data_IF_558161881241
#
_entry.id   IF_558161881241
#
_cell.length_a   1.000
_cell.length_b   1.000
_cell.length_c   1.000
_cell.angle_alpha   90.00
_cell.angle_beta   90.00
_cell.angle_gamma   90.00
#
_symmetry.space_group_name_H-M   'P 1'
#
loop_
_entity.id
_entity.type
_entity.pdbx_description
1 polymer ?
#
# COMPACT_ATOMS: atom_id res chain seq x y z
N UNK A 1 -38.44 -19.67 34.15
CA UNK A 1 -38.11 -19.06 32.95
C UNK A 1 -37.80 -17.45 33.55
N UNK A 2 -37.75 -16.88 34.37
CA UNK A 2 -37.01 -15.43 34.73
C UNK A 2 -35.54 -15.91 35.11
N UNK A 3 -35.10 -16.89 35.88
CA UNK A 3 -34.09 -17.34 36.46
C UNK A 3 -33.07 -17.66 35.11
N UNK A 4 -33.36 -18.25 34.05
CA UNK A 4 -32.62 -18.43 32.90
C UNK A 4 -32.30 -17.48 32.73
N UNK A 5 -33.06 -16.46 32.14
CA UNK A 5 -33.21 -14.90 31.36
C UNK A 5 -31.73 -14.22 32.46
N UNK A 6 -31.83 -14.16 33.64
CA UNK A 6 -31.31 -13.65 34.70
C UNK A 6 -29.43 -13.97 34.01
N UNK A 7 -29.43 -15.32 34.56
CA UNK A 7 -28.15 -16.18 34.24
C UNK A 7 -27.40 -15.91 32.72
N UNK A 8 -28.43 -15.99 31.85
CA UNK A 8 -28.21 -15.57 30.64
C UNK A 8 -27.81 -14.48 30.59
N UNK A 9 -27.73 -13.35 30.79
CA UNK A 9 -27.70 -12.20 30.75
C UNK A 9 -26.58 -12.04 31.80
N UNK A 10 -26.45 -12.22 32.89
CA UNK A 10 -24.88 -12.87 33.71
C UNK A 10 -23.80 -13.09 33.00
N UNK A 11 -23.74 -14.60 32.19
CA UNK A 11 -23.05 -15.39 31.52
C UNK A 11 -22.61 -14.40 30.43
N UNK A 12 -23.68 -13.79 30.01
CA UNK A 12 -22.87 -13.03 28.81
C UNK A 12 -22.04 -11.11 29.43
N UNK A 13 -22.73 -10.90 30.33
CA UNK A 13 -21.98 -9.73 31.10
C UNK A 13 -20.42 -10.65 31.43
N UNK A 14 -20.74 -11.45 32.03
CA UNK A 14 -19.13 -12.09 32.51
C UNK A 14 -18.19 -12.11 30.94
N UNK A 15 -18.76 -12.97 30.16
CA UNK A 15 -17.94 -13.08 28.95
C UNK A 15 -17.38 -11.85 28.40
N UNK A 16 -18.22 -10.35 28.46
CA UNK A 16 -18.25 -9.53 28.02
C UNK A 16 -16.80 -8.76 28.39
N UNK A 17 -17.28 -9.19 30.02
CA UNK A 17 -16.15 -8.09 31.07
C UNK A 17 -15.18 -9.06 30.75
N UNK A 18 -14.75 -10.43 30.76
CA UNK A 18 -13.85 -11.28 30.45
C UNK A 18 -12.73 -10.86 29.14
N UNK A 19 -13.35 -10.75 27.85
CA UNK A 19 -13.20 -10.08 26.50
C UNK A 19 -12.36 -8.64 27.02
N UNK A 20 -13.23 -7.98 28.01
CA UNK A 20 -12.28 -6.33 28.19
C UNK A 20 -11.36 -6.43 29.22
N UNK A 21 -11.45 -7.54 29.80
CA UNK A 21 -10.13 -7.92 30.68
C UNK A 21 -8.76 -8.89 30.00
N UNK A 22 -9.24 -8.88 29.15
CA UNK A 22 -8.36 -10.27 28.46
C UNK A 22 -7.48 -9.10 27.16
N UNK A 23 -8.03 -7.95 26.69
CA UNK A 23 -7.84 -7.20 25.71
C UNK A 23 -6.91 -6.50 26.20
N UNK A 24 -5.35 -6.80 26.34
CA UNK A 24 -4.34 -5.44 26.05
C UNK A 24 -4.94 -4.33 25.68
N UNK A 25 -4.89 -3.41 26.02
CA UNK A 25 -5.76 -1.77 25.54
C UNK A 25 -4.54 -1.16 24.25
N UNK A 26 -3.44 -1.85 24.44
CA UNK A 26 -2.00 -1.53 22.76
C UNK A 26 -2.11 -2.63 22.13
N UNK A 27 -2.76 -3.91 22.52
CA UNK A 27 -2.93 -4.71 20.93
C UNK A 27 -4.51 -4.40 20.28
N UNK A 28 -4.90 -3.97 21.47
CA UNK A 28 -6.63 -3.64 20.72
C UNK A 28 -7.06 -2.69 19.80
N UNK A 29 -6.28 -1.90 20.09
CA UNK A 29 -6.71 -0.32 20.38
C UNK A 29 -5.05 0.65 19.36
N UNK A 30 -3.66 -0.05 19.77
CA UNK A 30 -2.86 0.96 19.24
C UNK A 30 -2.68 1.04 17.67
N UNK A 31 -3.28 0.16 16.63
CA UNK A 31 -3.79 0.00 15.32
C UNK A 31 -4.37 1.37 14.96
N UNK A 32 -5.23 2.27 15.89
CA UNK A 32 -6.48 3.36 15.79
C UNK A 32 -5.88 4.40 16.31
N UNK A 33 -4.34 4.53 17.24
CA UNK A 33 -4.53 5.17 18.06
C UNK A 33 -2.46 5.83 18.56
N UNK A 34 -1.78 5.99 17.73
CA UNK A 34 -0.31 5.89 18.01
C UNK A 34 -0.02 6.81 19.45
N UNK A 35 -0.72 7.48 20.19
CA UNK A 35 -0.70 8.10 21.41
C UNK A 35 -1.59 7.32 22.36
N UNK A 36 -1.68 6.34 22.18
CA UNK A 36 -1.98 5.26 23.26
C UNK A 36 -0.74 4.92 24.14
N UNK A 37 -0.92 4.66 25.43
CA UNK A 37 -0.06 4.59 26.50
C UNK A 37 -0.35 3.23 26.96
N UNK A 38 0.08 1.97 27.66
CA UNK A 38 0.50 1.39 28.66
C UNK A 38 0.01 1.74 30.08
N UNK A 39 -0.21 1.00 30.97
CA UNK A 39 -1.20 1.21 32.72
C UNK A 39 0.22 1.49 32.91
N UNK A 40 1.74 1.89 32.47
CA UNK A 40 3.13 2.29 32.97
C UNK A 40 3.32 3.42 32.64
N UNK A 41 2.58 4.31 31.30
CA UNK A 41 3.01 5.44 30.76
C UNK A 41 4.05 4.70 29.51
N UNK A 42 4.57 3.62 28.94
CA UNK A 42 4.63 3.51 28.12
C UNK A 42 3.97 3.60 26.44
N UNK A 43 4.37 4.19 25.48
CA UNK A 43 3.85 4.30 24.33
C UNK A 43 3.49 2.77 23.99
N UNK A 44 2.46 3.12 23.73
CA UNK A 44 2.28 1.33 23.04
C UNK A 44 2.99 1.20 21.94
N UNK A 45 3.45 0.10 21.10
CA UNK A 45 3.71 -0.49 19.83
C UNK A 45 3.05 -0.87 19.24
N UNK A 46 2.73 0.41 18.12
CA UNK A 46 1.89 0.58 17.17
C UNK A 46 1.56 -1.24 16.10
N UNK A 47 0.33 -1.46 16.38
CA UNK A 47 0.03 -2.95 16.25
C UNK A 47 -0.45 -3.05 14.83
N UNK A 48 -0.13 -3.56 13.84
CA UNK A 48 -0.66 -3.79 12.25
C UNK A 48 -2.13 -3.62 12.70
N UNK A 49 -2.97 -3.14 12.14
CA UNK A 49 -4.31 -3.60 11.63
C UNK A 49 -4.75 -5.16 12.34
N UNK A 50 -5.78 -5.51 12.58
CA UNK A 50 -6.16 -7.18 13.25
C UNK A 50 -6.37 -7.76 11.61
N UNK A 51 -6.79 -6.68 10.97
CA UNK A 51 -7.33 -7.14 10.10
C UNK A 51 -5.95 -7.07 8.72
N UNK A 52 -5.65 -8.20 7.50
CA UNK A 52 -5.14 -7.84 6.72
C UNK A 52 -6.36 -7.03 5.28
N UNK A 53 -5.27 -6.13 4.63
CA UNK A 53 -5.94 -5.22 3.54
C UNK A 53 -7.57 -6.31 3.14
N UNK A 54 -7.42 -7.33 2.68
CA UNK A 54 -8.44 -8.34 2.03
C UNK A 54 -9.64 -8.11 2.97
N UNK A 55 -9.31 -8.43 3.81
CA UNK A 55 -10.03 -8.72 5.36
C UNK A 55 -10.82 -7.03 5.44
N UNK A 56 -9.97 -6.08 5.42
CA UNK A 56 -10.31 -4.99 6.09
C UNK A 56 -11.01 -3.94 4.91
N UNK A 57 -10.79 -4.25 3.88
CA UNK A 57 -10.90 -3.47 2.69
C UNK A 57 -12.06 -4.57 1.45
N UNK A 58 -11.77 -5.22 1.06
CA UNK A 58 -12.62 -6.08 -0.18
C UNK A 58 -13.32 -6.84 0.34
N UNK A 59 -13.21 -7.62 1.36
CA UNK A 59 -14.19 -8.93 1.66
C UNK A 59 -15.15 -7.91 2.80
N UNK A 60 -14.68 -6.64 3.52
CA UNK A 60 -15.66 -5.60 3.96
C UNK A 60 -17.33 -5.03 2.79
N UNK A 61 -16.57 -5.17 1.68
CA UNK A 61 -17.72 -4.76 0.67
C UNK A 61 -18.03 -6.46 -0.23
N UNK A 62 -17.54 -7.20 0.83
CA UNK A 62 -18.24 -8.65 -0.12
C UNK A 62 -17.48 -8.95 -1.66
N UNK A 63 -16.18 -8.33 -2.01
CA UNK A 63 -15.53 -8.90 -2.58
C UNK A 63 -14.56 -10.03 -2.50
N UNK A 64 -14.14 -11.06 -3.33
CA UNK A 64 -13.42 -12.13 -2.89
C UNK A 64 -11.92 -11.40 -3.20
N UNK A 65 -11.06 -12.01 -2.19
CA UNK A 65 -9.51 -11.23 -1.97
C UNK A 65 -8.70 -12.64 -1.79
N UNK A 66 -7.47 -12.56 -2.40
CA UNK A 66 -6.74 -13.58 -2.47
C UNK A 66 -4.97 -12.78 -2.22
N UNK A 67 -4.26 -13.77 -0.99
CA UNK A 67 -3.09 -13.01 -1.04
C UNK A 67 -1.81 -13.68 -1.25
N UNK A 68 -1.26 -13.35 -2.10
CA UNK A 68 0.03 -13.95 -2.84
C UNK A 68 1.16 -13.74 -2.60
N UNK A 69 2.41 -14.12 -2.56
CA UNK A 69 3.76 -13.82 -2.68
C UNK A 69 4.97 -14.20 -3.73
N UNK A 70 5.53 -13.07 -4.11
CA UNK A 70 6.33 -13.11 -4.89
C UNK A 70 7.69 -13.07 -4.37
N UNK A 71 8.73 -13.54 -4.51
CA UNK A 71 10.18 -13.48 -4.49
C UNK A 71 11.00 -12.85 -5.83
N UNK A 72 11.85 -11.20 -5.42
CA UNK A 72 12.23 -10.88 -6.56
C UNK A 72 13.89 -11.28 -6.87
N UNK A 73 14.48 -11.43 -7.65
CA UNK A 73 15.89 -11.95 -7.58
C UNK A 73 16.54 -12.04 -6.63
N UNK A 74 16.68 -10.68 -6.15
CA UNK A 74 17.54 -9.79 -5.24
C UNK A 74 16.86 -10.85 -3.81
N UNK A 75 16.05 -11.62 -3.93
CA UNK A 75 15.47 -11.88 -2.73
C UNK A 75 14.26 -11.37 -2.09
N UNK A 76 13.66 -10.15 -1.91
CA UNK A 76 12.71 -9.76 -1.71
C UNK A 76 11.69 -10.66 -1.24
N UNK A 77 10.68 -10.33 -0.25
CA UNK A 77 9.26 -11.26 -0.77
C UNK A 77 8.23 -9.89 -0.42
N UNK A 78 7.59 -9.89 -1.56
CA UNK A 78 6.71 -8.91 -2.18
C UNK A 78 5.44 -9.66 -1.54
N UNK A 79 4.26 -8.78 -1.09
CA UNK A 79 2.91 -9.17 -0.71
C UNK A 79 2.27 -8.85 -2.19
N UNK A 80 1.44 -9.78 -2.85
CA UNK A 80 0.39 -9.03 -3.68
C UNK A 80 -1.17 -9.45 -3.27
N UNK A 81 -1.93 -8.56 -3.69
CA UNK A 81 -3.58 -9.51 -3.36
C UNK A 81 -4.33 -9.12 -4.91
N UNK A 82 -5.06 -10.35 -4.65
CA UNK A 82 -6.18 -10.33 -6.10
C UNK A 82 -7.76 -10.22 -5.67
N UNK A 83 -8.09 -9.69 -6.59
CA UNK A 83 -9.37 -9.28 -6.14
C UNK A 83 -9.93 -10.18 -8.19
N UNK A 84 -10.15 -11.65 -8.04
CA UNK A 84 -10.81 -12.35 -9.20
C UNK A 84 -11.84 -12.09 -9.78
N UNK A 85 -13.10 -11.15 -9.37
CA UNK A 85 -14.22 -10.79 -10.05
C UNK A 85 -14.81 -9.80 -9.23
N UNK A 86 -15.99 -9.35 -9.66
CA UNK A 86 -16.59 -8.52 -8.77
C UNK A 86 -17.76 -8.99 -7.71
N UNK A 87 -18.32 -8.29 -7.07
CA UNK A 87 -19.33 -8.76 -6.14
C UNK A 87 -19.87 -9.08 -6.43
N UNK A 88 -20.90 -8.50 -7.43
CA UNK A 88 -22.08 -9.39 -8.26
C UNK A 88 -22.12 -10.93 -8.79
N UNK A 89 -22.77 -11.65 -8.31
CA UNK A 89 -22.64 -13.07 -8.31
C UNK A 89 -23.01 -14.03 -9.99
N UNK A 90 -23.67 -13.09 -10.97
CA UNK A 90 -23.60 -13.30 -11.97
C UNK A 90 -22.91 -13.07 -12.89
N UNK A 91 -22.01 -12.28 -12.22
CA UNK A 91 -21.15 -12.37 -13.26
C UNK A 91 -19.52 -13.28 -12.86
N UNK A 92 -20.31 -14.50 -12.06
CA UNK A 92 -18.98 -15.37 -11.26
C UNK A 92 -19.59 -16.51 -12.84
N UNK A 93 -20.34 -16.59 -13.68
CA UNK A 93 -20.27 -17.62 -14.44
C UNK A 93 -19.09 -17.41 -15.38
N UNK A 94 -18.36 -16.55 -15.36
CA UNK A 94 -17.42 -16.62 -16.57
C UNK A 94 -16.13 -17.32 -15.72
N UNK A 95 -16.03 -18.20 -16.68
CA UNK A 95 -14.59 -19.31 -15.84
C UNK A 95 -13.38 -18.13 -15.99
N UNK A 96 -12.73 -18.03 -14.52
CA UNK A 96 -11.79 -17.23 -14.11
C UNK A 96 -10.40 -17.21 -14.89
N UNK A 97 -10.37 -18.37 -15.90
CA UNK A 97 -9.31 -18.44 -16.72
C UNK A 97 -9.67 -17.12 -17.92
N UNK A 98 -10.40 -16.61 -18.03
CA UNK A 98 -10.89 -15.84 -19.24
C UNK A 98 -10.98 -14.64 -19.10
N UNK A 99 -10.78 -13.98 -17.51
CA UNK A 99 -10.92 -12.59 -17.58
C UNK A 99 -9.50 -12.07 -17.63
N UNK A 100 -9.25 -11.13 -17.88
CA UNK A 100 -8.37 -10.09 -18.33
C UNK A 100 -7.05 -9.62 -17.22
N UNK A 101 -6.22 -9.72 -17.11
CA UNK A 101 -5.33 -9.33 -15.59
C UNK A 101 -4.67 -7.91 -16.01
N UNK A 102 -5.62 -7.13 -15.10
CA UNK A 102 -5.03 -6.20 -14.51
C UNK A 102 -4.15 -5.66 -13.36
N UNK A 103 -3.44 -5.03 -13.31
CA UNK A 103 -1.72 -4.74 -12.39
C UNK A 103 -1.88 -3.62 -12.41
N UNK A 104 -2.26 -3.47 -10.78
CA UNK A 104 -2.67 -2.11 -10.26
C UNK A 104 -1.04 -1.59 -9.53
N UNK A 105 -0.36 -0.54 -9.49
CA UNK A 105 0.78 -0.34 -8.98
C UNK A 105 1.04 0.76 -8.48
N UNK A 106 1.20 1.18 -7.23
CA UNK A 106 0.85 2.44 -6.29
C UNK A 106 2.33 3.27 -6.25
N UNK A 107 1.64 4.61 -6.09
CA UNK A 107 3.10 5.89 -5.92
C UNK A 107 3.80 5.43 -4.87
N UNK A 108 4.61 6.28 -4.67
CA UNK A 108 5.65 6.40 -3.69
C UNK A 108 4.80 6.57 -1.81
N UNK A 109 5.38 6.26 -0.65
CA UNK A 109 4.84 6.15 0.67
C UNK A 109 2.93 6.02 0.58
N UNK A 110 2.96 5.29 -0.66
CA UNK A 110 1.75 4.51 -0.19
C UNK A 110 1.57 3.14 -0.40
N UNK A 111 0.56 2.56 -0.67
CA UNK A 111 0.47 0.76 -0.79
C UNK A 111 -0.75 0.05 -1.57
N UNK A 112 -0.45 -0.99 -1.87
CA UNK A 112 -1.74 -1.22 -2.61
C UNK A 112 -3.04 -1.25 -2.07
N UNK A 113 -3.63 -0.75 -0.91
CA UNK A 113 -4.68 -0.68 -0.19
C UNK A 113 -5.12 0.64 -0.89
N UNK A 114 -4.04 1.41 -1.37
CA UNK A 114 -4.61 3.24 -1.96
C UNK A 114 -5.77 2.66 -2.97
N UNK A 115 -5.74 1.48 -3.67
CA UNK A 115 -6.87 1.48 -4.93
C UNK A 115 -7.83 1.17 -4.35
N UNK A 116 -8.45 0.90 -3.10
CA UNK A 116 -9.57 0.17 -2.45
C UNK A 116 -9.72 1.40 -1.18
N UNK A 117 -9.63 2.05 -1.11
CA UNK A 117 -9.61 3.69 0.10
C UNK A 117 -11.05 3.89 -0.04
N UNK A 118 -11.87 4.22 -1.15
CA UNK A 118 -12.96 4.79 -1.14
C UNK A 118 -14.24 3.59 -0.99
N UNK A 119 -15.39 3.45 -1.38
CA UNK A 119 -16.23 2.83 -1.76
C UNK A 119 -16.30 2.05 -3.00
N UNK A 120 -17.17 0.69 -3.41
CA UNK A 120 -16.98 0.30 -4.73
C UNK A 120 -17.00 1.25 -6.22
N UNK A 121 -17.62 1.87 -5.85
CA UNK A 121 -18.03 3.08 -6.66
C UNK A 121 -16.98 4.17 -6.96
N UNK A 122 -16.47 4.22 -6.15
CA UNK A 122 -15.08 5.09 -6.08
C UNK A 122 -13.64 4.73 -6.35
N UNK A 123 -13.66 3.35 -5.92
CA UNK A 123 -12.50 2.66 -5.69
C UNK A 123 -12.37 2.10 -7.44
N UNK A 124 -11.17 2.30 -7.60
CA UNK A 124 -10.75 2.01 -8.97
C UNK A 124 -10.00 -0.04 -8.80
N UNK A 125 -9.58 0.02 -7.79
CA UNK A 125 -9.66 -1.90 -7.69
C UNK A 125 -11.08 -2.67 -7.86
N UNK A 126 -12.23 -1.78 -7.33
CA UNK A 126 -13.54 -2.79 -7.49
C UNK A 126 -14.12 -1.99 -8.44
N UNK A 127 -13.81 -0.82 -9.06
CA UNK A 127 -14.71 -0.81 -10.72
C UNK A 127 -14.19 -1.63 -11.64
N UNK A 128 -12.89 -2.44 -11.62
CA UNK A 128 -11.88 -2.84 -12.57
C UNK A 128 -12.65 -4.15 -12.15
N UNK A 129 -12.81 -4.56 -11.25
CA UNK A 129 -13.15 -6.30 -10.88
C UNK A 129 -14.67 -6.34 -11.24
N UNK A 130 -15.76 -5.05 -10.92
CA UNK A 130 -17.09 -5.31 -11.21
C UNK A 130 -17.26 -5.21 -13.18
N UNK A 131 -16.13 -4.61 -13.42
CA UNK A 131 -15.93 -4.45 -15.08
C UNK A 131 -15.32 -5.86 -15.61
N UNK A 132 -15.71 -6.85 -14.63
CA UNK A 132 -14.99 -8.24 -15.13
C UNK A 132 -13.82 -8.73 -15.53
N UNK A 133 -12.57 -7.32 -15.02
CA UNK A 133 -11.27 -8.01 -14.80
C UNK A 133 -11.17 -8.93 -13.41
N UNK A 134 -9.69 -9.31 -13.58
CA UNK A 134 -8.95 -10.10 -12.89
C UNK A 134 -7.84 -9.01 -12.53
N UNK A 135 -8.38 -8.63 -11.04
CA UNK A 135 -7.31 -7.45 -10.56
C UNK A 135 -6.41 -7.73 -9.87
N UNK A 136 -4.98 -7.19 -9.50
CA UNK A 136 -3.70 -7.72 -8.93
C UNK A 136 -3.18 -5.98 -8.44
N UNK A 137 -3.07 -6.21 -7.12
CA UNK A 137 -2.44 -5.09 -6.31
C UNK A 137 -1.34 -5.43 -5.76
N UNK A 138 -0.14 -4.61 -6.24
CA UNK A 138 1.28 -5.19 -6.16
C UNK A 138 1.64 -4.03 -4.85
N UNK A 139 2.22 -4.47 -4.71
CA UNK A 139 3.14 -3.68 -2.72
C UNK A 139 4.42 -3.91 -3.43
N UNK A 140 5.56 -2.88 -3.14
CA UNK A 140 6.88 -2.93 -3.43
C UNK A 140 7.68 -3.18 -2.35
N UNK A 141 8.86 -3.65 -2.36
CA UNK A 141 9.54 -3.75 -1.11
C UNK A 141 9.61 -2.59 -0.01
N UNK A 142 9.92 -2.90 0.78
CA UNK A 142 9.58 -2.14 2.15
C UNK A 142 8.45 -1.48 2.60
N UNK A 143 7.27 -1.83 1.36
CA UNK A 143 6.12 -1.16 1.98
C UNK A 143 5.47 -2.19 3.44
N UNK A 144 4.12 -1.93 4.20
CA UNK A 144 4.27 -2.52 5.11
C UNK A 144 4.01 -4.68 5.30
N UNK A 145 3.29 -4.36 4.03
CA UNK A 145 3.80 -5.92 4.02
C UNK A 145 4.21 -6.91 3.22
N UNK A 146 5.46 -6.29 2.82
CA UNK A 146 6.40 -6.79 1.81
C UNK A 146 7.79 -6.18 2.34
N UNK A 147 7.57 -6.36 3.49
CA UNK A 147 9.33 -5.99 4.69
C UNK A 147 10.24 -6.97 4.95
N UNK A 148 10.09 -8.01 4.15
CA UNK A 148 10.20 -10.01 4.37
C UNK A 148 11.62 -9.89 2.87
N UNK A 149 12.67 -10.75 3.25
CA UNK A 149 13.78 -11.05 2.57
C UNK A 149 14.39 -12.47 3.11
N UNK A 150 14.96 -12.87 1.88
CA UNK A 150 15.29 -14.41 2.12
C UNK A 150 16.59 -14.45 3.40
N UNK A 151 17.47 -13.44 3.23
CA UNK A 151 18.73 -13.27 4.04
C UNK A 151 18.72 -12.21 4.85
N UNK A 152 18.31 -10.84 4.50
CA UNK A 152 18.18 -9.59 5.39
C UNK A 152 17.24 -9.54 5.99
N UNK A 153 17.31 -9.26 7.36
CA UNK A 153 16.18 -8.57 8.11
C UNK A 153 15.90 -6.95 8.03
N UNK A 154 14.25 -6.32 8.40
CA UNK A 154 14.33 -4.63 8.07
C UNK A 154 15.08 -4.48 9.62
N UNK A 155 15.63 -4.90 10.56
CA UNK A 155 16.65 -4.35 11.35
C UNK A 155 17.93 -4.35 10.79
N UNK A 156 18.30 -4.75 9.64
CA UNK A 156 19.83 -4.27 9.19
C UNK A 156 19.87 -3.26 8.21
N UNK A 157 20.50 -2.44 7.87
CA UNK A 157 20.69 -1.29 6.95
C UNK A 157 21.03 -1.29 5.68
N UNK A 158 21.60 -3.10 5.31
CA UNK A 158 21.31 -3.41 4.27
C UNK A 158 20.22 -3.33 3.28
N UNK A 159 18.95 -4.00 4.28
CA UNK A 159 17.51 -4.05 3.86
C UNK A 159 16.78 -2.91 3.24
N UNK A 160 17.57 -1.84 3.29
CA UNK A 160 16.91 -0.69 2.98
C UNK A 160 18.16 0.10 2.18
N UNK A 161 19.12 -0.82 1.25
CA UNK A 161 20.08 -0.26 0.46
C UNK A 161 19.66 -0.37 -1.07
N UNK A 162 18.33 0.18 -1.08
CA UNK A 162 17.70 0.54 -2.98
C UNK A 162 16.99 1.42 -3.05
N UNK A 163 17.00 1.86 -4.30
CA UNK A 163 16.09 3.12 -4.92
C UNK A 163 14.91 2.42 -5.61
N UNK A 164 14.46 3.62 -6.39
CA UNK A 164 13.52 3.15 -7.20
C UNK A 164 13.75 2.04 -8.53
N UNK A 165 15.71 2.34 -8.76
CA UNK A 165 16.13 1.28 -9.58
C UNK A 165 15.70 -0.12 -9.50
N UNK A 166 15.55 -0.05 -7.80
CA UNK A 166 15.59 -1.79 -7.72
C UNK A 166 14.14 -2.24 -8.06
N UNK A 167 13.34 -1.68 -7.51
CA UNK A 167 12.04 -1.41 -8.06
C UNK A 167 11.48 -1.56 -9.41
N UNK A 168 12.13 -1.07 -10.10
CA UNK A 168 12.29 -1.42 -11.77
C UNK A 168 12.81 -2.30 -12.12
N UNK A 169 14.26 -2.51 -11.71
CA UNK A 169 14.50 -3.94 -11.88
C UNK A 169 14.19 -5.21 -11.91
N UNK A 170 13.58 -5.38 -10.42
CA UNK A 170 13.54 -6.80 -9.68
C UNK A 170 12.50 -6.67 -9.43
N UNK A 171 11.59 -5.75 -8.61
CA UNK A 171 9.93 -5.92 -8.07
C UNK A 171 9.49 -6.15 -9.35
N UNK A 172 9.43 -4.91 -10.31
CA UNK A 172 8.36 -5.04 -11.34
C UNK A 172 8.26 -6.25 -12.11
N UNK A 173 9.85 -6.90 -12.72
CA UNK A 173 9.58 -8.15 -13.69
C UNK A 173 8.98 -9.49 -12.53
N UNK A 174 9.09 -9.42 -11.48
CA UNK A 174 8.75 -10.34 -10.83
C UNK A 174 7.31 -10.85 -10.31
N UNK A 175 6.67 -9.24 -10.25
CA UNK A 175 5.31 -9.45 -9.71
C UNK A 175 4.78 -9.24 -11.27
N UNK A 176 5.11 -8.95 -12.44
CA UNK A 176 4.66 -8.93 -13.90
C UNK A 176 4.34 -10.46 -14.49
N UNK A 177 5.94 -11.05 -14.32
CA UNK A 177 5.79 -12.41 -14.83
C UNK A 177 5.23 -13.70 -13.95
N UNK A 178 4.97 -13.17 -12.54
CA UNK A 178 4.04 -13.79 -11.56
C UNK A 178 2.76 -13.90 -11.80
N UNK A 179 2.17 -12.50 -12.30
CA UNK A 179 0.85 -12.57 -12.63
C UNK A 179 0.57 -13.27 -14.20
N UNK A 180 1.31 -13.00 -14.89
CA UNK A 180 1.28 -13.58 -16.78
C UNK A 180 1.33 -14.71 -16.16
N UNK A 181 2.41 -15.48 -15.12
CA UNK A 181 1.99 -17.16 -15.37
C UNK A 181 1.08 -17.58 -14.46
N UNK A 182 0.44 -16.91 -13.54
CA UNK A 182 -0.26 -17.42 -12.96
C UNK A 182 -1.58 -17.20 -13.76
N UNK A 183 -1.74 -16.29 -14.60
CA UNK A 183 -3.31 -15.81 -15.25
C UNK A 183 -3.23 -16.93 -16.61
N UNK A 184 -2.38 -18.08 -16.94
CA UNK A 184 -2.00 -18.73 -17.95
C UNK A 184 -1.22 -18.56 -19.57
N UNK A 185 -0.42 -17.00 -18.52
CA UNK A 185 0.19 -16.55 -19.90
C UNK A 185 -0.39 -15.49 -20.38
N UNK A 186 -1.13 -15.06 -19.88
CA UNK A 186 -2.11 -14.00 -20.49
C UNK A 186 -1.22 -12.70 -20.60
N UNK A 187 -1.38 -11.96 -21.14
CA UNK A 187 -0.65 -9.83 -20.99
C UNK A 187 -1.11 -9.39 -20.19
N UNK A 188 -0.78 -9.07 -19.31
CA UNK A 188 -1.26 -8.12 -17.95
C UNK A 188 -1.69 -6.47 -18.59
N UNK A 189 -2.52 -5.85 -18.25
CA UNK A 189 -2.93 -4.61 -18.38
C UNK A 189 -2.12 -3.92 -17.53
N UNK A 190 -1.45 -2.95 -17.54
CA UNK A 190 -0.40 -1.80 -16.52
C UNK A 190 -1.32 -1.08 -16.07
N UNK A 191 -1.50 -0.54 -14.67
CA UNK A 191 -1.86 1.13 -14.53
C UNK A 191 -0.74 1.31 -13.27
N UNK A 192 -0.18 2.54 -13.14
CA UNK A 192 0.38 3.05 -12.34
C UNK A 192 0.46 3.99 -11.90
N UNK A 193 0.63 4.14 -10.74
CA UNK A 193 0.54 5.34 -9.88
C UNK A 193 2.03 6.57 -9.27
N UNK A 194 2.23 7.84 -10.08
CA UNK A 194 3.52 7.91 -9.85
C UNK A 194 4.29 6.97 -9.92
N UNK A 195 5.47 6.96 -8.85
CA UNK A 195 6.15 6.05 -9.29
C UNK A 195 6.25 4.85 -9.74
N UNK A 196 5.19 4.15 -9.37
CA UNK A 196 4.22 3.01 -10.67
C UNK A 196 4.54 3.67 -12.24
N UNK A 197 4.41 4.87 -12.47
CA UNK A 197 4.99 5.15 -13.95
C UNK A 197 6.07 5.21 -14.11
N UNK A 198 6.93 5.96 -13.26
CA UNK A 198 8.22 5.44 -13.20
C UNK A 198 8.98 4.31 -13.88
N UNK A 199 8.43 3.70 -12.61
CA UNK A 199 9.69 2.16 -12.81
C UNK A 199 8.80 1.39 -14.60
N UNK A 200 7.54 1.74 -14.71
CA UNK A 200 7.22 0.52 -16.31
C UNK A 200 8.01 1.69 -17.57
N UNK A 201 7.93 3.02 -17.20
CA UNK A 201 8.92 4.10 -18.57
C UNK A 201 10.30 3.56 -18.30
N UNK A 202 10.79 3.17 -17.14
CA UNK A 202 12.11 3.30 -17.15
C UNK A 202 12.70 1.72 -17.42
N UNK A 203 11.44 0.91 -17.69
CA UNK A 203 11.41 -0.79 -17.66
C UNK A 203 11.39 -0.69 -19.73
N UNK A 204 10.27 -0.24 -19.99
CA UNK A 204 10.15 0.28 -21.44
C UNK A 204 11.22 1.38 -22.38
N UNK A 205 11.93 2.06 -22.11
CA UNK A 205 13.13 2.59 -21.85
C UNK A 205 14.34 1.54 -22.89
N UNK A 206 14.21 0.69 -21.68
CA UNK A 206 15.19 -0.48 -21.82
C UNK A 206 14.80 -2.05 -22.84
N UNK A 207 13.60 -1.85 -23.53
CA UNK A 207 12.93 -2.75 -23.92
C UNK A 207 12.70 -3.85 -23.12
N UNK A 208 12.28 -3.64 -22.03
CA UNK A 208 12.49 -4.57 -20.90
C UNK A 208 10.60 -4.86 -20.46
N UNK A 209 10.07 -5.80 -20.57
CA UNK A 209 8.54 -6.69 -20.28
C UNK A 209 8.00 -6.20 -21.33
N UNK A 210 8.19 -5.77 -22.73
CA UNK A 210 6.82 -5.82 -23.21
C UNK A 210 6.68 -6.56 -24.29
N UNK A 211 6.93 -8.31 -23.84
CA UNK A 211 6.17 -9.15 -24.05
C UNK A 211 5.04 -9.89 -22.80
N UNK A 212 5.05 -8.93 -21.71
CA UNK A 212 4.64 -9.45 -20.53
C UNK A 212 2.91 -8.60 -20.61
N UNK A 213 3.27 -6.83 -21.17
CA UNK A 213 2.72 -6.41 -21.39
C UNK A 213 1.30 -6.00 -21.73
N UNK A 214 -0.17 -6.06 -21.75
CA UNK A 214 -0.68 -5.56 -23.03
C UNK A 214 -1.08 -4.21 -23.55
N UNK A 215 -1.09 -3.04 -22.57
CA UNK A 215 -1.31 -1.96 -22.25
C UNK A 215 -0.64 -1.38 -20.99
N UNK A 216 -0.61 0.19 -21.13
CA UNK A 216 -0.13 1.09 -19.47
C UNK A 216 -0.77 1.92 -19.70
N UNK A 217 -1.32 2.08 -18.33
CA UNK A 217 -2.32 3.55 -18.06
C UNK A 217 -1.54 4.55 -17.41
N UNK A 218 -1.19 5.88 -17.38
CA UNK A 218 -0.02 6.27 -16.18
C UNK A 218 -0.72 7.10 -15.79
N UNK A 219 -1.01 7.02 -14.80
CA UNK A 219 -1.66 8.54 -13.88
C UNK A 219 -0.85 9.26 -13.04
N UNK A 220 -1.00 10.19 -12.94
CA UNK A 220 0.11 11.07 -12.43
C UNK A 220 1.59 10.65 -13.61
N UNK A 221 1.81 10.77 -14.52
CA UNK A 221 3.10 10.08 -14.75
C UNK A 221 4.38 10.80 -14.04
N UNK A 222 5.42 10.18 -14.15
CA UNK A 222 7.00 10.87 -13.61
C UNK A 222 7.46 10.26 -14.17
N UNK A 223 8.64 10.99 -14.95
CA UNK A 223 9.95 10.94 -16.30
C UNK A 223 10.95 11.84 -15.23
N UNK A 224 10.40 12.63 -14.95
CA UNK A 224 11.47 14.00 -14.79
C UNK A 224 11.13 14.56 -13.52
N UNK A 225 12.01 15.53 -12.57
CA UNK A 225 11.39 16.36 -11.34
C UNK A 225 11.59 17.86 -11.22
N UNK A 226 12.52 17.80 -12.38
CA UNK A 226 12.93 19.07 -12.98
C UNK A 226 11.89 20.63 -12.94
N UNK A 227 10.49 20.33 -13.73
CA UNK A 227 9.81 21.45 -13.91
C UNK A 227 8.28 20.92 -12.93
N UNK A 228 8.87 19.97 -11.93
CA UNK A 228 7.62 19.83 -11.21
C UNK A 228 7.26 21.15 -10.41
N UNK A 229 6.15 21.74 -10.19
CA UNK A 229 5.27 23.00 -9.98
C UNK A 229 5.21 23.27 -8.26
N UNK A 230 6.10 22.09 -7.50
CA UNK A 230 5.98 21.57 -6.39
C UNK A 230 7.79 22.11 -5.32
N UNK A 231 7.42 23.44 -5.36
CA UNK A 231 8.91 23.96 -4.90
C UNK A 231 9.54 23.07 -3.81
N UNK A 232 8.70 22.39 -3.18
CA UNK A 232 9.24 21.37 -2.07
C UNK A 232 9.87 20.52 -2.84
N UNK A 233 9.45 20.25 -3.80
CA UNK A 233 9.67 18.38 -4.66
C UNK A 233 10.55 18.60 -5.29
N UNK A 234 11.03 20.11 -6.25
CA UNK A 234 12.03 20.76 -6.55
C UNK A 234 13.33 20.68 -5.89
N UNK A 235 13.04 21.01 -4.75
CA UNK A 235 14.19 21.23 -4.26
C UNK A 235 14.80 20.28 -3.15
N UNK A 236 13.56 19.39 -2.82
CA UNK A 236 13.96 17.65 -2.39
C UNK A 236 15.01 17.45 -3.95
N UNK A 237 14.32 17.40 -4.96
CA UNK A 237 15.24 16.26 -5.52
C UNK A 237 16.64 16.89 -6.21
N UNK A 238 16.79 18.61 -6.49
CA UNK A 238 17.97 19.26 -6.56
C UNK A 238 18.79 18.61 -5.34
N UNK A 239 18.57 18.71 -4.33
CA UNK A 239 18.81 18.56 -3.34
C UNK A 239 19.80 17.29 -2.79
N UNK A 240 19.30 16.27 -3.61
CA UNK A 240 19.26 14.63 -3.68
C UNK A 240 18.86 13.78 -2.15
N UNK A 241 17.51 14.81 -1.88
CA UNK A 241 17.27 14.63 -0.36
C UNK A 241 17.21 13.17 0.17
N UNK A 242 17.20 11.82 -0.77
CA UNK A 242 17.17 10.66 -0.45
C UNK A 242 18.78 10.33 -0.13
N UNK A 243 19.70 10.62 -1.14
CA UNK A 243 21.29 10.00 -0.96
C UNK A 243 21.91 10.92 0.14
N UNK A 244 21.29 12.18 0.48
CA UNK A 244 21.64 12.99 1.53
C UNK A 244 21.19 11.93 3.01
N UNK A 245 19.95 11.70 3.15
CA UNK A 245 19.26 11.35 4.35
C UNK A 245 20.15 10.10 4.90
N UNK A 246 20.53 8.75 3.21
CA UNK A 246 20.98 7.87 3.26
C UNK A 246 22.59 8.03 3.76
N UNK A 247 23.12 9.05 3.56
CA UNK A 247 24.55 9.91 4.22
C UNK A 247 24.77 9.78 5.39
N UNK A 248 23.32 10.26 6.02
CA UNK A 248 23.50 10.28 7.52
C UNK A 248 22.99 9.56 8.46
N UNK A 249 22.72 8.17 8.01
CA UNK A 249 21.97 6.87 8.15
C UNK A 249 20.79 6.63 8.27
N UNK A 250 20.05 7.45 7.80
CA UNK A 250 18.52 7.29 8.16
C UNK A 250 17.84 5.95 6.28
N UNK A 251 18.27 5.00 6.75
CA UNK A 251 18.03 3.79 5.69
C UNK A 251 16.51 3.36 6.02
N UNK A 252 15.81 4.02 6.77
CA UNK A 252 13.85 3.57 6.65
C UNK A 252 13.53 4.90 7.02
N UNK A 253 13.04 5.40 6.31
CA UNK A 253 11.87 6.63 6.05
C UNK A 253 10.38 6.17 6.22
N UNK A 254 10.35 6.32 7.59
CA UNK A 254 8.21 6.27 8.08
C UNK A 254 7.98 7.17 8.44
N UNK A 255 6.85 7.70 6.56
CA UNK A 255 5.82 8.83 7.22
C UNK A 255 4.90 9.26 7.87
N UNK A 256 4.96 8.37 9.13
CA UNK A 256 3.64 8.22 9.89
C UNK A 256 4.85 8.56 11.33
N UNK A 257 6.08 8.14 10.96
CA UNK A 257 7.50 8.01 12.14
C UNK A 257 7.45 9.57 12.80
N UNK A 258 7.81 9.25 14.14
CA UNK A 258 8.23 10.65 14.76
C UNK A 258 9.26 11.71 14.04
N UNK A 259 10.55 10.88 12.99
CA UNK A 259 11.42 11.67 12.30
C UNK A 259 10.52 12.88 10.86
N UNK A 260 9.34 11.87 10.69
CA UNK A 260 8.41 12.65 9.55
C UNK A 260 7.76 13.42 10.29
N UNK A 261 7.25 13.60 11.01
CA UNK A 261 6.52 14.51 12.52
C UNK A 261 7.44 15.46 12.34
N UNK A 262 8.58 15.44 12.73
CA UNK A 262 9.61 16.64 13.34
C UNK A 262 10.07 17.00 12.04
N UNK A 263 10.06 16.14 10.84
CA UNK A 263 10.47 16.91 9.34
C UNK A 263 9.47 17.77 9.13
N UNK A 264 8.08 18.04 9.23
CA UNK A 264 6.69 18.25 8.54
C UNK A 264 6.48 19.14 9.66
N UNK A 265 6.79 19.35 10.66
CA UNK A 265 6.57 20.47 11.67
C UNK A 265 7.18 21.61 11.53
N UNK A 266 8.86 21.51 10.78
CA UNK A 266 9.83 22.24 10.71
C UNK A 266 9.34 22.84 9.57
N UNK A 267 8.84 22.40 8.29
CA UNK A 267 8.62 22.33 6.72
C UNK A 267 7.58 23.40 6.84
N UNK A 268 6.71 22.77 7.99
CA UNK A 268 5.04 23.59 7.99
C UNK A 268 5.46 25.04 8.74
N UNK A 269 6.62 24.92 9.32
CA UNK A 269 6.55 26.28 9.75
C UNK A 269 6.83 27.31 9.14
N UNK A 270 7.02 27.11 7.68
CA UNK A 270 7.51 28.02 6.57
C UNK A 270 5.85 28.36 5.92
N UNK A 271 5.73 30.20 6.19
CA UNK A 271 4.07 31.07 5.39
C UNK A 271 4.48 30.33 4.23
N UNK A 272 5.26 29.85 3.27
CA UNK A 272 5.16 29.63 1.62
C UNK A 272 4.36 28.36 1.14
N UNK A 273 4.40 27.41 2.71
CA UNK A 273 3.70 25.98 2.37
C UNK A 273 3.02 25.73 2.93
N UNK A 274 1.77 25.26 2.34
CA UNK A 274 0.36 25.28 2.65
C UNK A 274 0.70 23.92 3.23
N UNK A 275 0.56 23.80 4.07
CA UNK A 275 0.31 22.34 5.14
C UNK A 275 -0.60 22.01 5.43
N UNK A 276 -1.82 22.45 5.15
CA UNK A 276 -3.28 22.61 5.72
C UNK A 276 -3.95 20.89 4.69
N UNK A 277 -2.78 20.98 3.48
CA UNK A 277 -2.71 20.04 2.50
C UNK A 277 -1.13 19.31 2.07
N UNK A 278 -0.85 18.83 2.93
CA UNK A 278 0.78 17.92 2.55
C UNK A 278 0.78 17.48 1.37
N UNK A 279 -0.77 17.17 0.48
CA UNK A 279 -0.39 16.47 -0.73
C UNK A 279 -0.76 17.34 -1.50
N UNK A 280 -1.17 18.18 -1.57
CA UNK A 280 -1.39 19.35 -2.37
C UNK A 280 0.25 20.13 -2.70
N UNK A 281 0.86 20.38 -1.18
CA UNK A 281 2.51 21.05 -1.30
C UNK A 281 3.09 19.99 -2.22
N UNK A 282 3.24 18.62 -1.96
CA UNK A 282 4.15 18.06 -2.03
C UNK A 282 4.10 17.78 -4.00
N UNK A 283 2.69 17.52 -4.57
CA UNK A 283 1.87 17.28 -5.80
C UNK A 283 2.25 18.68 -6.76
N UNK A 284 2.61 19.85 -6.27
CA UNK A 284 2.32 20.79 -6.62
C UNK A 284 0.96 21.67 -7.35
N UNK A 285 -0.14 20.86 -6.81
CA UNK A 285 -2.02 21.46 -7.19
C UNK A 285 -2.43 21.52 -6.11
N UNK A 286 -3.77 22.28 -5.39
CA UNK A 286 -4.34 22.74 -4.79
C UNK A 286 -5.06 21.06 -5.04
N UNK A 287 -6.00 20.39 -3.98
CA UNK A 287 -7.08 18.97 -4.60
C UNK A 287 -8.36 19.94 -3.85
N UNK A 288 -9.19 20.48 -4.78
CA UNK A 288 -10.23 20.58 -4.73
C UNK A 288 -11.39 20.12 -5.16
N UNK A 289 -10.97 18.86 -5.15
CA UNK A 289 -12.12 17.75 -5.18
C UNK A 289 -12.52 16.57 -4.32
N UNK A 290 -11.75 17.09 -3.12
CA UNK A 290 -12.20 15.65 -1.80
C UNK A 290 -13.36 16.66 -1.05
N UNK A 291 -14.06 15.77 -0.57
CA UNK A 291 -15.22 16.25 0.23
C UNK A 291 -16.12 16.83 -0.55
#
# INVERSE_FOLDING_TARGET
MILHISMAASLFLMSLLMLLLDSNPCTALSWRNNSLVDDIGIPCPVSPHPFTMCKSEAEAYGYPCEDHKVTTEDGYILSLKRIPHGHDTDNSTGDEKTRQPILLFHGLFVDGVSWLLGTPDQSLGFILADGGFDVWLANTRGTNTSRKHTSLSPKNPAFWDWSWDQIAEYDLPAVLEFVYHHTGRQKVHYIGHSLGTLIILAAFSEHKLLHLVRSAVLLCPIAYLSRTRSDLTRLAAKMFMAEAAHFIGLHEFNPVGKTAAELLAKVCGDPKIDCHDVFSALAGFSFHNFF
#
